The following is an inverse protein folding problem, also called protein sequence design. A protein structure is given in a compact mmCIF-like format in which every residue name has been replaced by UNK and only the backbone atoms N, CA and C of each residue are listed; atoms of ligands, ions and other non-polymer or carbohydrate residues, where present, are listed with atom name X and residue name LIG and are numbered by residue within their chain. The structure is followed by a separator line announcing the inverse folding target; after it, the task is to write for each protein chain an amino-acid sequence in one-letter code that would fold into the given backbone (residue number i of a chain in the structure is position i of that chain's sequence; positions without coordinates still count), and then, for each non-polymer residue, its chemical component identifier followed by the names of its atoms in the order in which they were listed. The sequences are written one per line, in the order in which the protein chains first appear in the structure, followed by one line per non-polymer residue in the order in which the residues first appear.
data_IF_319540846721
#
_entry.id   IF_319540846721
#
_cell.length_a   1.000
_cell.length_b   1.000
_cell.length_c   1.000
_cell.angle_alpha   90.00
_cell.angle_beta   90.00
_cell.angle_gamma   90.00
#
_symmetry.space_group_name_H-M   'P 1'
#
loop_
_entity.id
_entity.type
_entity.pdbx_description
1 polymer ?
#
# COMPACT_ATOMS: atom_id res chain seq x y z
N UNK A 1 6.71 -4.85 17.79
CA UNK A 1 5.22 -5.00 18.29
C UNK A 1 5.12 -6.47 17.44
N UNK A 2 4.57 -7.54 18.18
CA UNK A 2 4.44 -8.95 17.57
C UNK A 2 2.74 -8.93 17.19
N UNK A 3 2.92 -9.36 15.66
CA UNK A 3 1.66 -9.32 14.74
C UNK A 3 0.83 -10.12 15.57
N UNK A 4 -0.33 -9.89 16.37
CA UNK A 4 -1.45 -11.12 16.62
C UNK A 4 -1.43 -11.89 15.49
N UNK A 5 -1.86 -13.25 16.06
CA UNK A 5 -2.25 -14.29 15.32
C UNK A 5 -3.33 -14.36 14.28
N UNK A 6 -2.62 -14.84 12.70
CA UNK A 6 -2.95 -14.70 11.90
C UNK A 6 -3.21 -13.22 10.89
N UNK A 7 -2.57 -12.42 11.55
CA UNK A 7 -1.99 -10.95 10.36
C UNK A 7 -0.17 -10.67 10.30
N UNK A 8 -0.02 -12.30 9.73
CA UNK A 8 0.88 -12.61 9.22
C UNK A 8 1.37 -11.33 7.72
N UNK A 9 2.31 -11.17 7.31
CA UNK A 9 2.41 -9.95 6.18
C UNK A 9 3.31 -11.70 4.92
N UNK A 10 2.83 -11.87 4.10
CA UNK A 10 3.36 -13.00 3.45
C UNK A 10 4.74 -11.88 2.48
N UNK A 11 5.79 -12.40 2.57
CA UNK A 11 6.89 -11.85 1.88
C UNK A 11 6.63 -11.56 0.48
N UNK A 12 6.31 -10.26 -0.06
CA UNK A 12 5.94 -9.72 -1.92
C UNK A 12 6.34 -8.90 -1.93
N UNK A 13 7.01 -8.27 -3.30
CA UNK A 13 7.64 -7.44 -3.95
C UNK A 13 6.65 -6.32 -3.96
N UNK A 14 5.24 -6.31 -3.83
CA UNK A 14 4.61 -4.88 -3.88
C UNK A 14 3.73 -4.91 -2.57
N UNK A 15 4.08 -5.94 -1.26
CA UNK A 15 3.99 -5.13 -0.53
C UNK A 15 4.87 -5.00 0.75
N UNK A 16 5.78 -4.21 0.31
CA UNK A 16 7.49 -3.92 1.50
C UNK A 16 6.81 -3.84 2.81
N UNK A 17 7.81 -4.31 3.71
CA UNK A 17 7.59 -4.44 5.37
C UNK A 17 7.26 -3.34 5.72
N UNK A 18 6.11 -2.03 5.94
CA UNK A 18 5.89 -0.77 6.49
C UNK A 18 5.10 -0.81 7.40
N UNK A 19 4.91 0.29 8.31
CA UNK A 19 4.23 0.69 9.33
C UNK A 19 2.98 0.91 8.46
N UNK A 20 1.98 0.39 9.66
CA UNK A 20 0.52 0.50 8.93
C UNK A 20 0.04 1.73 8.12
N UNK A 21 0.32 2.79 8.79
CA UNK A 21 -0.20 4.08 8.15
C UNK A 21 0.59 4.44 6.63
N UNK A 22 1.71 3.59 6.66
CA UNK A 22 2.29 3.49 5.13
C UNK A 22 2.07 2.95 4.05
N UNK A 23 1.01 1.75 3.96
CA UNK A 23 0.58 0.71 3.54
C UNK A 23 -0.27 1.42 2.55
N UNK A 24 -1.05 2.58 2.54
CA UNK A 24 -1.61 2.79 1.43
C UNK A 24 -0.73 3.42 0.72
N UNK A 25 0.24 4.03 0.69
CA UNK A 25 1.48 4.63 -0.17
C UNK A 25 2.02 3.51 -0.87
N UNK A 26 2.79 2.69 0.13
CA UNK A 26 3.66 2.21 -0.34
C UNK A 26 3.68 0.67 -0.78
N UNK A 27 1.91 -0.14 -0.60
CA UNK A 27 1.74 -1.15 -1.03
C UNK A 27 0.97 -1.08 -2.49
N UNK A 28 1.31 -2.21 -3.27
CA UNK A 28 0.68 -1.96 -4.56
C UNK A 28 -0.04 -3.57 -5.05
N UNK A 29 -0.75 -3.73 -5.84
CA UNK A 29 -0.75 -5.15 -6.78
C UNK A 29 -0.32 -5.18 -7.92
N UNK A 30 -0.36 -6.42 -8.31
CA UNK A 30 -0.06 -6.88 -9.75
C UNK A 30 -0.40 -5.64 -10.95
N UNK A 31 -1.89 -5.79 -10.32
CA UNK A 31 -2.49 -4.71 -11.99
C UNK A 31 -2.53 -3.84 -11.23
N UNK A 32 -2.51 -2.93 -10.63
CA UNK A 32 -2.24 -1.79 -10.11
C UNK A 32 -0.62 -0.93 -10.57
N UNK A 33 0.22 -1.93 -10.68
CA UNK A 33 1.67 -1.60 -10.52
C UNK A 33 1.77 -2.24 -12.65
N UNK A 34 1.09 -2.30 -12.93
CA UNK A 34 0.88 -2.71 -14.81
C UNK A 34 0.52 -1.93 -14.80
N UNK A 35 -0.77 -0.75 -14.29
CA UNK A 35 -1.51 0.33 -14.55
C UNK A 35 -1.04 1.46 -14.52
N UNK A 36 0.26 1.64 -13.61
CA UNK A 36 1.36 2.78 -13.44
C UNK A 36 2.27 2.85 -14.44
N UNK A 37 2.50 1.51 -14.88
CA UNK A 37 3.48 1.65 -15.87
C UNK A 37 2.23 1.76 -17.46
N UNK A 38 1.32 1.74 -17.66
CA UNK A 38 1.01 2.24 -18.86
C UNK A 38 1.15 4.08 -18.73
N UNK A 39 1.20 4.19 -17.81
CA UNK A 39 1.64 5.89 -17.76
C UNK A 39 2.60 6.28 -17.74
N UNK A 40 3.53 5.46 -17.44
CA UNK A 40 5.20 5.90 -17.75
C UNK A 40 5.40 6.82 -18.96
N UNK A 41 6.02 7.50 -19.03
CA UNK A 41 6.02 8.50 -20.18
C UNK A 41 5.06 9.96 -19.98
N UNK A 42 4.16 10.64 -19.28
CA UNK A 42 3.08 11.21 -19.31
C UNK A 42 3.14 12.00 -17.90
N UNK A 43 4.06 11.00 -16.81
CA UNK A 43 3.99 11.84 -15.80
C UNK A 43 5.11 12.39 -15.03
N UNK A 44 4.52 13.53 -14.11
CA UNK A 44 5.43 14.55 -13.52
C UNK A 44 6.51 13.60 -12.92
N UNK A 45 7.23 14.76 -12.31
CA UNK A 45 8.80 14.11 -11.89
C UNK A 45 8.93 13.26 -10.78
N UNK A 46 9.00 12.16 -10.23
CA UNK A 46 8.71 11.04 -9.31
C UNK A 46 9.15 11.53 -8.14
N UNK A 47 9.68 13.04 -7.66
CA UNK A 47 9.98 13.19 -6.46
C UNK A 47 8.36 14.45 -6.09
N UNK A 48 7.28 14.48 -7.07
CA UNK A 48 6.63 15.29 -7.18
C UNK A 48 5.40 14.55 -7.16
N UNK A 49 5.13 13.53 -7.85
CA UNK A 49 4.42 12.63 -7.55
C UNK A 49 4.50 11.81 -6.05
N UNK A 50 5.53 11.40 -5.38
CA UNK A 50 5.77 11.07 -4.60
C UNK A 50 5.03 12.10 -3.10
N UNK A 51 5.32 13.21 -3.39
CA UNK A 51 5.19 14.60 -2.30
C UNK A 51 3.43 14.55 -2.18
N UNK A 52 2.93 14.36 -4.05
CA UNK A 52 1.01 14.64 -4.00
C UNK A 52 0.62 13.89 -3.21
N UNK A 53 1.00 12.34 -3.09
CA UNK A 53 0.27 11.03 -2.39
C UNK A 53 0.84 11.25 -1.09
N UNK A 54 2.29 11.64 -0.88
CA UNK A 54 2.22 12.28 0.78
C UNK A 54 1.52 12.89 1.34
N UNK A 55 1.37 14.12 0.64
CA UNK A 55 -0.01 15.58 1.01
C UNK A 55 -1.08 14.79 0.99
N UNK A 56 -1.49 14.35 0.16
CA UNK A 56 -2.94 13.29 0.30
C UNK A 56 -3.12 12.00 1.00
N UNK A 57 -1.70 11.38 1.93
CA UNK A 57 -2.31 10.80 3.38
C UNK A 57 -2.03 11.56 4.31
N UNK A 58 -1.29 12.55 3.92
CA UNK A 58 -1.22 13.39 5.48
C UNK A 58 -2.53 14.37 5.62
N UNK A 59 -3.08 14.35 4.79
CA UNK A 59 -4.75 15.51 5.07
C UNK A 59 -5.62 13.88 5.86
N UNK A 60 -5.13 12.94 6.31
CA UNK A 60 -6.31 12.07 6.53
C UNK A 60 -5.48 12.06 8.18
N UNK A 61 -6.41 11.74 9.39
CA UNK A 61 -5.78 11.95 10.89
C UNK A 61 -5.16 10.30 10.92
N UNK A 62 -4.33 10.77 11.56
CA UNK A 62 -3.38 9.38 11.71
C UNK A 62 -3.62 7.96 12.32
N UNK A 63 -4.84 7.68 13.14
CA UNK A 63 -5.86 6.65 13.26
C UNK A 63 -6.08 6.42 12.44
N UNK A 64 -6.92 7.27 10.89
CA UNK A 64 -7.93 6.60 9.87
C UNK A 64 -6.95 5.94 9.23
N UNK A 65 -5.36 6.92 8.98
CA UNK A 65 -4.61 6.19 8.08
C UNK A 65 -4.14 4.50 8.59
N UNK A 66 -4.12 4.72 10.22
CA UNK A 66 -3.39 2.91 10.35
C UNK A 66 -4.62 1.90 10.37
N UNK A 67 -5.27 2.52 10.60
CA UNK A 67 -6.78 1.46 10.31
C UNK A 67 -6.67 1.37 8.64
N UNK A 68 -6.99 1.99 7.72
CA UNK A 68 -7.00 1.68 6.39
C UNK A 68 -5.81 1.09 5.84
N UNK A 69 -4.75 0.94 6.68
CA UNK A 69 -3.82 0.30 6.15
C UNK A 69 -3.59 -1.20 6.82
N UNK A 70 -4.23 -1.16 7.92
CA UNK A 70 -4.82 -2.71 8.56
C UNK A 70 -5.63 -3.37 7.83
N UNK A 71 -6.39 -2.81 7.16
CA UNK A 71 -8.07 -3.14 6.46
C UNK A 71 -7.06 -3.70 4.92
N UNK A 72 -5.90 -2.61 4.50
CA UNK A 72 -5.23 -3.70 3.46
C UNK A 72 -4.35 -4.83 3.38
N UNK A 73 -3.81 -4.86 4.88
CA UNK A 73 -3.00 -5.91 5.07
C UNK A 73 -4.26 -7.34 5.08
N UNK A 74 -5.72 -7.03 5.42
CA UNK A 74 -6.46 -8.19 5.78
C UNK A 74 -7.38 -8.34 4.13
N UNK A 75 -7.21 -7.04 3.79
CA UNK A 75 -7.07 -7.33 2.31
C UNK A 75 -6.48 -8.23 1.11
N UNK A 76 -5.24 -8.17 1.61
CA UNK A 76 -4.45 -8.83 0.90
C UNK A 76 -4.02 -10.15 1.23
N UNK A 77 -4.37 -10.59 2.40
CA UNK A 77 -4.60 -11.89 2.88
C UNK A 77 -6.07 -12.58 2.51
N UNK A 78 -7.20 -11.75 2.26
CA UNK A 78 -7.90 -12.54 1.38
C UNK A 78 -7.64 -12.92 -0.22
N UNK A 79 -6.85 -12.03 -0.75
CA UNK A 79 -6.69 -11.94 -2.15
C UNK A 79 -5.30 -13.56 -2.05
N UNK A 80 -4.48 -13.39 -1.46
CA UNK A 80 -3.27 -14.35 -1.26
C UNK A 80 -4.03 -15.95 -0.91
N UNK A 81 -4.84 -16.03 -0.46
CA UNK A 81 -5.95 -16.97 -0.12
C UNK A 81 -6.51 -17.13 -1.55
N UNK A 82 -7.36 -16.64 -1.86
CA UNK A 82 -7.72 -17.02 -3.29
C UNK A 82 -7.13 -16.71 -5.01
N UNK A 83 -5.58 -16.90 -4.07
CA UNK A 83 -4.90 -16.90 -5.86
C UNK A 83 -5.20 -15.87 -6.82
N UNK A 84 -5.49 -14.53 -6.09
CA UNK A 84 -5.88 -12.87 -6.69
C UNK A 84 -5.30 -11.77 -7.09
#
# INVERSE_FOLDING_TARGET
RKPRAGNKLTPSVFRPHVPADRRLLLWTTPHSFTAHAEFEGIEAPLNLQVRFFENMLQAHAPDTREAYGAVLLRFAQFCDRLNV
#
